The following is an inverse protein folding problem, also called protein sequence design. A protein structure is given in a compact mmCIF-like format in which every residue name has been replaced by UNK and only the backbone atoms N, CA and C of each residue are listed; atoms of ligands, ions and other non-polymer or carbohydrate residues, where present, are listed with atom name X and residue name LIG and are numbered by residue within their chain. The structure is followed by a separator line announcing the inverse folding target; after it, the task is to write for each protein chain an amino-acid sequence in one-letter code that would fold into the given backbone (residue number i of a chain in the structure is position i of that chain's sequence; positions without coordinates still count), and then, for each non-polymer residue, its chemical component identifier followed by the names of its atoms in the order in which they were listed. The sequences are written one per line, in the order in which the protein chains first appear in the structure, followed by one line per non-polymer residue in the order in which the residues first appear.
data_IF_813079414805
#
_entry.id   IF_813079414805
#
_cell.length_a   1.000
_cell.length_b   1.000
_cell.length_c   1.000
_cell.angle_alpha   90.00
_cell.angle_beta   90.00
_cell.angle_gamma   90.00
#
_symmetry.space_group_name_H-M   'P 1'
#
loop_
_entity.id
_entity.type
_entity.pdbx_description
1 polymer ?
#
# COMPACT_ATOMS: atom_id res chain seq x y z
N UNK A 1 -13.34 -33.97 2.14
CA UNK A 1 -12.76 -33.06 3.12
C UNK A 1 -11.53 -32.14 3.37
N UNK A 2 -11.07 -31.19 2.62
CA UNK A 2 -10.36 -30.33 2.67
C UNK A 2 -9.92 -28.76 3.04
N UNK A 3 -11.35 -28.25 2.90
CA UNK A 3 -11.48 -26.45 3.09
C UNK A 3 -11.71 -26.07 4.23
N UNK A 4 -11.36 -26.58 5.47
CA UNK A 4 -11.01 -25.65 6.57
C UNK A 4 -10.01 -25.59 7.25
N UNK A 5 -8.86 -25.36 6.42
CA UNK A 5 -7.83 -25.30 7.55
C UNK A 5 -7.11 -24.08 6.49
N UNK A 6 -7.69 -24.03 5.02
CA UNK A 6 -7.21 -22.47 4.14
C UNK A 6 -7.57 -20.94 4.53
N UNK A 7 -8.58 -20.68 5.37
CA UNK A 7 -9.24 -19.93 5.89
C UNK A 7 -8.96 -19.53 7.00
N UNK A 8 -8.31 -19.90 7.81
CA UNK A 8 -7.98 -19.69 9.49
C UNK A 8 -6.82 -18.39 9.17
N UNK A 9 -5.31 -19.33 7.98
CA UNK A 9 -4.25 -18.66 7.85
C UNK A 9 -4.41 -17.51 7.09
N UNK A 10 -5.41 -17.75 5.81
CA UNK A 10 -5.44 -16.28 5.47
C UNK A 10 -6.15 -14.97 5.94
N UNK A 11 -7.06 -15.03 7.07
CA UNK A 11 -7.56 -14.40 7.56
C UNK A 11 -6.79 -14.12 8.82
N UNK A 12 -5.56 -14.85 9.33
CA UNK A 12 -4.83 -14.41 10.21
C UNK A 12 -3.96 -13.32 9.30
N UNK A 13 -3.62 -13.72 8.10
CA UNK A 13 -2.28 -12.96 6.97
C UNK A 13 -3.37 -11.62 6.54
N UNK A 14 -4.40 -11.97 6.24
CA UNK A 14 -4.66 -10.15 5.90
C UNK A 14 -4.96 -9.45 7.57
N UNK A 15 -5.38 -9.77 8.75
CA UNK A 15 -5.30 -8.93 9.38
C UNK A 15 -3.77 -8.45 9.83
N UNK A 16 -2.79 -9.05 9.67
CA UNK A 16 -0.95 -8.68 10.07
C UNK A 16 -1.03 -7.94 8.79
N UNK A 17 -1.44 -8.32 7.35
CA UNK A 17 -1.01 -7.19 6.45
C UNK A 17 -2.25 -5.79 6.50
N UNK A 18 -3.11 -5.89 7.13
CA UNK A 18 -3.69 -4.96 7.42
C UNK A 18 -3.19 -3.82 8.28
N UNK A 19 -2.60 -4.50 9.60
CA UNK A 19 -2.04 -3.71 10.27
C UNK A 19 -0.81 -3.15 10.19
N UNK A 20 -0.11 -3.83 9.58
CA UNK A 20 0.92 -3.53 8.80
C UNK A 20 1.23 -2.21 7.95
N UNK A 21 0.37 -1.88 6.73
CA UNK A 21 0.31 -1.29 6.60
C UNK A 21 -0.91 -0.06 7.29
N UNK A 22 -1.15 -0.23 8.04
CA UNK A 22 -1.64 0.82 9.35
C UNK A 22 -0.35 1.57 9.76
N UNK A 23 0.10 0.53 10.40
CA UNK A 23 1.48 1.44 11.12
C UNK A 23 2.55 1.77 10.42
N UNK A 24 2.69 1.43 9.10
CA UNK A 24 3.84 2.02 7.92
C UNK A 24 2.82 3.15 7.46
N UNK A 25 2.19 3.63 7.24
CA UNK A 25 1.27 4.81 6.80
C UNK A 25 0.82 5.98 7.64
N UNK A 26 0.72 5.37 9.06
CA UNK A 26 0.11 6.54 9.96
C UNK A 26 -0.13 7.34 10.12
N UNK A 27 -1.68 7.32 9.38
CA UNK A 27 -2.56 8.00 7.95
C UNK A 27 -4.11 7.43 8.13
N UNK A 28 -4.56 7.72 8.74
CA UNK A 28 -6.07 7.66 9.34
C UNK A 28 -7.19 7.80 8.18
N UNK A 29 -6.70 8.52 7.14
CA UNK A 29 -7.84 9.08 5.60
C UNK A 29 -7.40 7.84 5.09
N UNK A 30 -6.62 6.88 5.19
CA UNK A 30 -6.05 5.60 4.20
C UNK A 30 -7.17 4.25 4.84
N UNK A 31 -8.14 4.04 3.93
CA UNK A 31 -8.63 2.52 4.15
C UNK A 31 -8.05 1.65 3.56
N UNK A 32 -7.23 0.47 4.25
CA UNK A 32 -7.04 -0.44 3.75
C UNK A 32 -7.59 -1.80 3.81
N UNK A 33 -7.65 -2.44 2.65
CA UNK A 33 -8.44 -3.62 2.66
C UNK A 33 -7.63 -4.91 1.50
N UNK A 34 -7.59 -5.49 1.88
CA UNK A 34 -6.91 -6.86 1.26
C UNK A 34 -7.84 -7.68 0.39
N UNK A 35 -7.68 -7.76 -0.86
CA UNK A 35 -8.24 -8.66 -1.91
C UNK A 35 -7.58 -9.48 -2.91
N UNK A 36 -7.58 -10.53 -3.57
CA UNK A 36 -7.10 -10.94 -4.52
C UNK A 36 -6.97 -10.29 -5.58
N UNK A 37 -6.43 -9.88 -6.53
CA UNK A 37 -5.88 -9.06 -7.74
C UNK A 37 -6.10 -10.62 -9.09
N UNK A 38 -6.33 -9.74 -10.11
CA UNK A 38 -6.42 -10.70 -11.38
C UNK A 38 -4.88 -10.81 -11.63
N UNK A 39 -4.04 -10.26 -11.63
CA UNK A 39 -2.88 -9.90 -11.44
C UNK A 39 -1.84 -10.35 -10.61
N UNK A 40 -0.74 -11.09 -10.35
CA UNK A 40 0.24 -11.07 -9.23
C UNK A 40 1.50 -9.83 -9.32
N UNK A 41 1.16 -9.25 -10.21
CA UNK A 41 2.35 -8.53 -10.64
C UNK A 41 2.35 -7.09 -9.69
N UNK A 42 1.04 -6.76 -9.53
CA UNK A 42 0.72 -5.65 -9.06
C UNK A 42 0.34 -5.53 -7.58
N UNK A 43 1.48 -5.57 -6.43
CA UNK A 43 1.83 -5.15 -5.21
C UNK A 43 -0.34 -4.56 -4.54
N UNK A 44 -0.27 -3.69 -5.06
CA UNK A 44 -1.58 -2.82 -4.67
C UNK A 44 -1.73 -1.91 -5.48
N UNK A 45 -3.44 -1.36 -5.16
CA UNK A 45 -3.99 0.09 -5.99
C UNK A 45 -4.61 0.42 -5.24
N UNK A 46 -4.52 1.64 -5.60
CA UNK A 46 -5.81 2.78 -4.63
C UNK A 46 -7.01 2.79 -5.57
N UNK A 47 -7.93 2.95 -4.57
CA UNK A 47 -9.09 3.11 -5.66
C UNK A 47 -9.56 4.39 -4.17
N UNK A 48 -10.22 5.35 -5.12
CA UNK A 48 -10.70 6.84 -4.79
C UNK A 48 -12.19 6.05 -5.27
N UNK A 49 -13.14 7.14 -4.05
CA UNK A 49 -14.36 7.27 -4.35
C UNK A 49 -14.87 7.87 -5.55
N UNK A 50 -15.84 7.56 -6.23
CA UNK A 50 -16.07 8.27 -7.73
C UNK A 50 -16.85 9.82 -7.63
N UNK A 51 -17.02 10.20 -6.46
CA UNK A 51 -17.67 11.48 -6.28
C UNK A 51 -15.91 12.29 -6.19
N UNK A 52 -14.87 11.94 -5.55
CA UNK A 52 -13.30 12.68 -5.86
C UNK A 52 -12.66 12.06 -6.94
N UNK A 53 -13.19 11.46 -7.80
CA UNK A 53 -12.64 11.34 -9.03
C UNK A 53 -13.32 12.20 -9.69
N UNK A 54 -14.59 12.30 -9.93
CA UNK A 54 -15.02 13.32 -10.36
C UNK A 54 -14.81 14.90 -10.40
N UNK A 55 -14.73 15.22 -8.88
CA UNK A 55 -14.05 16.41 -8.60
C UNK A 55 -12.49 16.69 -9.03
N UNK A 56 -12.30 15.76 -8.84
CA UNK A 56 -10.18 15.45 -9.39
C UNK A 56 -10.20 15.67 -10.88
N UNK A 57 -11.64 15.23 -11.54
CA UNK A 57 -11.45 15.93 -13.27
C UNK A 57 -12.11 17.38 -13.56
N UNK A 58 -13.16 17.44 -12.71
CA UNK A 58 -13.73 18.91 -12.69
C UNK A 58 -12.58 20.08 -11.97
N UNK A 59 -11.52 19.50 -10.79
CA UNK A 59 -10.69 20.59 -10.66
C UNK A 59 -9.50 20.99 -11.71
N UNK A 60 -9.08 19.53 -12.36
CA UNK A 60 -8.15 19.84 -13.22
C UNK A 60 -8.59 20.66 -14.38
N UNK A 61 -9.91 20.90 -15.13
CA UNK A 61 -10.25 21.24 -16.20
C UNK A 61 -10.29 22.82 -15.49
N UNK A 62 -10.51 23.23 -14.70
CA UNK A 62 -10.78 24.49 -13.69
C UNK A 62 -9.47 25.65 -13.23
N UNK A 63 -8.33 24.53 -13.37
CA UNK A 63 -7.40 24.66 -12.94
C UNK A 63 -7.05 25.27 -12.02
N UNK A 64 -7.50 24.63 -11.08
CA UNK A 64 -7.50 24.40 -9.68
C UNK A 64 -6.23 23.48 -8.58
N UNK A 65 -5.73 23.68 -8.57
CA UNK A 65 -4.31 22.77 -8.29
C UNK A 65 -5.10 22.07 -6.34
N UNK A 66 -6.15 21.56 -6.48
CA UNK A 66 -6.31 21.58 -5.28
C UNK A 66 -6.19 19.33 -5.43
N UNK A 67 -5.08 19.48 -4.90
CA UNK A 67 -4.42 17.69 -4.83
C UNK A 67 -5.85 16.84 -4.23
N UNK A 68 -6.91 15.97 -5.61
CA UNK A 68 -7.68 15.32 -4.56
C UNK A 68 -7.50 13.79 -4.18
N UNK A 69 -5.92 13.57 -4.43
CA UNK A 69 -5.45 12.80 -3.41
C UNK A 69 -5.01 12.65 -2.22
N UNK A 70 -5.32 13.80 -1.65
CA UNK A 70 -5.48 14.22 -0.24
C UNK A 70 -6.17 14.08 0.75
N UNK A 71 -7.54 13.33 -0.33
CA UNK A 71 -8.95 13.16 0.35
C UNK A 71 -8.50 11.62 0.79
N UNK A 72 -9.97 11.43 1.52
CA UNK A 72 -9.93 9.66 1.86
C UNK A 72 -10.06 8.94 0.71
N UNK A 73 -9.09 7.70 0.94
CA UNK A 73 -8.88 6.83 -0.47
C UNK A 73 -8.81 5.33 0.41
N UNK A 74 -8.73 4.49 -0.85
CA UNK A 74 -9.13 2.76 -0.34
C UNK A 74 -7.82 2.33 -0.61
N UNK A 75 -6.47 1.67 -0.17
CA UNK A 75 -4.91 0.68 -0.61
C UNK A 75 -5.74 -0.35 -0.85
N UNK A 76 -5.79 -0.83 -1.40
CA UNK A 76 -6.22 -2.21 -2.00
C UNK A 76 -4.95 -3.24 -1.83
N UNK A 77 -4.88 -4.27 -1.08
CA UNK A 77 -3.32 -4.71 -1.02
C UNK A 77 -3.75 -6.18 -1.48
N UNK A 78 -3.23 -6.26 -2.78
CA UNK A 78 -3.29 -7.89 -3.53
C UNK A 78 -2.63 -9.31 -2.86
N UNK A 79 -3.67 -10.05 -2.37
CA UNK A 79 -2.70 -10.85 -1.85
C UNK A 79 -2.48 -12.16 -2.16
N UNK A 80 -2.23 -11.99 -4.39
CA UNK A 80 -1.88 -13.01 -4.64
C UNK A 80 -0.64 -12.36 -5.09
N UNK A 81 -0.24 -11.37 -4.80
CA UNK A 81 1.36 -11.13 -4.95
C UNK A 81 2.14 -11.53 -4.60
N UNK A 82 3.59 -11.93 -4.73
CA UNK A 82 4.51 -12.80 -4.13
C UNK A 82 4.93 -11.77 -2.75
N UNK A 83 5.55 -10.47 -3.07
CA UNK A 83 5.94 -9.71 -1.98
C UNK A 83 5.03 -9.75 -0.94
N UNK A 84 3.59 -9.03 -1.57
CA UNK A 84 2.69 -9.12 -0.35
C UNK A 84 2.89 -10.44 0.59
N UNK A 85 2.50 -11.50 -0.03
CA UNK A 85 2.53 -12.73 1.11
C UNK A 85 3.28 -12.88 1.65
N UNK A 86 4.63 -12.03 1.32
CA UNK A 86 6.22 -12.34 1.85
C UNK A 86 6.04 -11.20 3.36
N UNK A 87 5.63 -10.26 3.11
CA UNK A 87 5.58 -9.43 4.10
C UNK A 87 4.20 -9.89 4.85
N UNK A 88 3.13 -10.55 4.62
CA UNK A 88 2.61 -10.95 5.83
C UNK A 88 2.81 -12.48 6.11
N UNK A 89 3.64 -13.26 6.09
CA UNK A 89 4.49 -14.64 6.33
C UNK A 89 5.32 -13.73 7.72
N UNK A 90 4.83 -14.63 8.87
CA UNK A 90 5.26 -14.58 9.91
C UNK A 90 6.80 -15.39 10.16
N UNK A 91 7.74 -14.48 10.38
CA UNK A 91 9.16 -15.31 10.16
C UNK A 91 10.22 -15.46 8.87
N UNK A 92 9.89 -14.76 8.11
CA UNK A 92 10.52 -14.59 6.49
C UNK A 92 11.63 -13.53 6.47
N UNK A 93 11.46 -12.21 7.51
CA UNK A 93 12.46 -11.39 7.96
C UNK A 93 12.29 -11.51 8.96
N UNK A 94 13.79 -11.98 9.73
CA UNK A 94 14.21 -12.37 10.66
C UNK A 94 13.87 -11.73 12.31
N UNK A 95 14.36 -12.67 13.20
CA UNK A 95 14.23 -12.57 14.59
C UNK A 95 13.81 -12.08 15.61
N UNK A 96 14.69 -10.84 15.81
CA UNK A 96 14.62 -9.91 16.65
C UNK A 96 13.79 -8.32 16.59
N UNK A 97 13.52 -7.71 17.27
CA UNK A 97 12.53 -7.06 17.21
C UNK A 97 13.01 -5.41 16.46
N UNK A 98 13.33 -5.22 15.72
CA UNK A 98 14.01 -4.09 14.33
C UNK A 98 13.31 -4.43 13.52
N UNK A 99 12.96 -5.81 13.37
CA UNK A 99 12.41 -5.77 11.99
C UNK A 99 10.68 -5.17 11.19
N UNK A 100 10.25 -4.85 12.17
CA UNK A 100 9.09 -4.00 12.09
C UNK A 100 9.53 -2.58 11.27
N UNK A 101 10.27 -1.90 11.57
CA UNK A 101 10.51 -0.95 10.50
C UNK A 101 11.10 -1.41 8.90
N UNK A 102 11.44 -2.47 8.99
CA UNK A 102 12.03 -2.73 7.33
C UNK A 102 10.90 -3.04 7.20
N UNK A 103 9.89 -3.57 6.98
CA UNK A 103 8.49 -4.03 7.04
C UNK A 103 7.40 -3.29 6.29
N UNK A 104 7.85 -2.29 7.56
CA UNK A 104 7.08 -0.71 7.42
C UNK A 104 7.41 -0.01 5.98
N UNK A 105 8.67 0.09 6.34
CA UNK A 105 9.17 1.03 4.91
C UNK A 105 9.34 0.21 3.46
N UNK A 106 9.23 -0.81 3.49
CA UNK A 106 8.89 -1.94 1.92
C UNK A 106 7.16 -1.88 2.17
N UNK A 107 6.66 -1.81 3.18
CA UNK A 107 5.19 -1.76 2.75
C UNK A 107 4.35 0.10 2.29
N UNK A 108 5.07 0.85 2.78
CA UNK A 108 4.85 2.56 2.45
C UNK A 108 5.37 2.19 1.19
N UNK A 109 6.69 1.50 0.78
CA UNK A 109 7.34 2.00 -0.74
C UNK A 109 6.21 1.37 -1.36
N UNK A 110 5.45 -0.05 -1.39
CA UNK A 110 4.43 -0.35 -1.87
C UNK A 110 2.95 0.64 -2.27
N UNK A 111 2.84 1.26 -1.53
CA UNK A 111 1.83 2.77 -1.15
C UNK A 111 2.04 3.55 -2.26
N UNK A 112 3.71 4.32 -2.22
CA UNK A 112 4.08 5.03 -3.00
C UNK A 112 3.99 4.62 -4.46
N UNK A 113 4.11 3.18 -4.74
CA UNK A 113 4.17 2.64 -6.42
C UNK A 113 2.47 3.00 -6.58
N UNK A 114 1.25 2.37 -5.44
CA UNK A 114 0.25 2.74 -6.44
C UNK A 114 -0.07 4.21 -6.46
N UNK A 115 0.10 4.80 -5.27
CA UNK A 115 0.22 6.55 -5.71
C UNK A 115 0.55 6.66 -7.24
N UNK A 116 1.65 6.32 -7.80
CA UNK A 116 2.17 6.56 -8.43
C UNK A 116 1.50 6.32 -9.87
N UNK A 117 1.03 5.01 -9.69
CA UNK A 117 0.61 4.74 -10.88
C UNK A 117 -0.70 4.80 -11.07
N UNK A 118 -1.26 5.74 -9.72
CA UNK A 118 -2.94 6.43 -10.35
C UNK A 118 -2.67 8.17 -11.11
N UNK A 119 -1.44 8.80 -10.94
CA UNK A 119 -1.04 9.59 -10.97
C UNK A 119 -1.18 10.70 -9.87
N UNK A 120 -1.54 10.16 -8.78
CA UNK A 120 -1.85 10.31 -7.46
C UNK A 120 -0.57 11.03 -6.16
N UNK A 121 0.21 11.65 -7.08
CA UNK A 121 1.73 12.23 -6.58
C UNK A 121 1.63 13.24 -7.10
N UNK A 122 2.18 14.36 -5.86
CA UNK A 122 2.68 16.12 -6.68
C UNK A 122 3.97 15.69 -7.07
N UNK A 123 4.67 16.86 -7.84
CA UNK A 123 5.96 17.02 -7.82
C UNK A 123 7.44 16.77 -6.27
N UNK A 124 6.38 17.39 -5.49
CA UNK A 124 7.21 16.86 -4.19
C UNK A 124 7.10 15.56 -3.62
N UNK A 125 5.98 15.41 -3.96
CA UNK A 125 5.47 13.68 -3.48
C UNK A 125 6.74 12.50 -4.23
N UNK A 126 6.73 13.05 -5.20
CA UNK A 126 7.59 12.43 -6.11
C UNK A 126 9.36 12.32 -5.46
N UNK A 127 9.63 13.89 -5.73
CA UNK A 127 10.92 13.65 -4.81
C UNK A 127 11.11 13.20 -3.52
N UNK A 128 10.33 13.05 -2.63
CA UNK A 128 10.21 12.27 -0.97
C UNK A 128 10.07 10.84 -1.36
N UNK A 129 9.36 10.31 -2.48
CA UNK A 129 9.24 9.41 -3.04
C UNK A 129 10.46 8.78 -3.08
N UNK A 130 11.51 9.29 -4.35
CA UNK A 130 12.56 8.75 -4.31
C UNK A 130 13.77 8.75 -3.77
N UNK A 131 13.54 9.42 -2.68
CA UNK A 131 14.70 10.17 -1.20
C UNK A 131 14.67 8.71 -0.69
N UNK A 132 13.50 8.28 -0.39
CA UNK A 132 12.83 6.75 1.15
C UNK A 132 13.12 5.77 -0.09
N UNK A 133 13.27 5.78 -1.47
CA UNK A 133 13.58 4.40 -1.79
C UNK A 133 14.89 4.47 -2.08
N UNK A 134 15.54 5.13 -2.32
CA UNK A 134 17.55 5.51 -2.14
C UNK A 134 17.77 4.99 -0.62
N UNK A 135 17.07 5.95 0.27
CA UNK A 135 17.48 5.17 1.67
C UNK A 135 16.90 3.98 2.32
N UNK A 136 15.72 3.04 1.74
CA UNK A 136 15.23 1.88 1.63
C UNK A 136 16.42 0.88 1.24
N UNK A 137 17.29 1.92 -0.54
CA UNK A 137 17.91 0.36 -1.16
C UNK A 137 19.34 0.31 -0.63
N UNK A 138 19.62 1.99 0.27
CA UNK A 138 21.16 1.65 0.84
C UNK A 138 21.35 1.02 2.06
N UNK A 139 19.67 0.42 2.86
CA UNK A 139 20.00 -0.21 3.96
C UNK A 139 19.71 -1.38 3.65
N UNK A 140 19.48 -1.78 2.44
CA UNK A 140 19.28 -3.14 1.73
C UNK A 140 21.11 -3.73 0.93
N UNK A 141 21.50 -2.48 0.99
CA UNK A 141 23.12 -2.90 0.51
C UNK A 141 23.99 -3.40 1.87
#
# INVERSE_FOLDING_TARGET
ASSSVVDADSQDMNSRLTDLFKTALENDRVTIRTEPLKSEEIPAMILLPEEQRRMAEMSALWGEKENPYQSEHTLLINTRNPLIQNLGRPGILGADGSQDGKKARVARQVYHLARLSQGAASPRDMENYAREIFSLLQELL
#
